data_IF_281166530096
#
_entry.id   IF_281166530096
#
_cell.length_a   1.000
_cell.length_b   1.000
_cell.length_c   1.000
_cell.angle_alpha   90.00
_cell.angle_beta   90.00
_cell.angle_gamma   90.00
#
_symmetry.space_group_name_H-M   'P 1'
#
loop_
_entity.id
_entity.type
_entity.pdbx_description
1 polymer ?
#
# COMPACT_ATOMS: atom_id res chain seq x y z
N UNK A 1 19.06 7.12 12.99
CA UNK A 1 17.99 7.83 12.27
C UNK A 1 17.01 7.86 13.70
N UNK A 2 16.49 9.35 13.05
CA UNK A 2 15.91 10.05 14.25
C UNK A 2 14.48 9.34 13.90
N UNK A 3 14.07 8.80 14.82
CA UNK A 3 12.74 8.20 15.26
C UNK A 3 11.57 9.73 14.56
N UNK A 4 11.88 10.45 15.14
CA UNK A 4 10.90 11.95 14.98
C UNK A 4 10.43 12.39 13.75
N UNK A 5 10.92 11.72 12.23
CA UNK A 5 10.40 12.26 11.08
C UNK A 5 9.50 11.49 10.65
N UNK A 6 9.38 10.03 10.71
CA UNK A 6 8.09 9.51 10.16
C UNK A 6 6.93 9.88 10.62
N UNK A 7 6.29 10.83 12.03
CA UNK A 7 5.48 11.23 11.84
C UNK A 7 4.66 12.07 10.62
N UNK A 8 5.74 12.41 10.02
CA UNK A 8 5.60 13.66 9.40
C UNK A 8 5.59 13.37 7.61
N UNK A 9 5.47 11.89 7.29
CA UNK A 9 5.35 11.45 6.26
C UNK A 9 4.37 11.87 4.53
N UNK A 10 3.13 12.00 5.48
CA UNK A 10 1.84 12.31 4.75
C UNK A 10 1.89 14.15 4.78
N UNK A 11 2.22 14.81 5.82
CA UNK A 11 2.51 16.13 6.24
C UNK A 11 4.04 16.94 5.25
N UNK A 12 4.42 15.97 4.68
CA UNK A 12 5.69 16.31 3.57
C UNK A 12 5.57 16.16 2.77
N UNK A 13 4.18 15.11 2.02
CA UNK A 13 4.31 15.22 0.64
C UNK A 13 3.01 15.69 0.04
N UNK A 14 2.32 16.18 0.87
CA UNK A 14 0.89 17.19 0.77
C UNK A 14 1.14 18.41 1.60
N UNK A 15 0.66 19.52 1.06
CA UNK A 15 -0.36 19.57 -0.16
C UNK A 15 0.61 19.47 -1.49
N UNK A 16 0.02 18.83 -2.40
CA UNK A 16 0.45 18.34 -3.76
C UNK A 16 -0.25 18.62 -4.72
N UNK A 17 0.89 20.03 -5.70
CA UNK A 17 0.36 20.58 -6.97
C UNK A 17 0.71 19.43 -7.82
N UNK A 18 -0.44 18.88 -9.29
CA UNK A 18 -0.67 18.35 -9.80
C UNK A 18 -1.49 18.50 -11.19
N UNK A 19 -1.02 19.06 -12.17
CA UNK A 19 -1.86 19.43 -13.39
C UNK A 19 -2.47 20.97 -12.89
N UNK A 20 -1.97 21.42 -12.53
CA UNK A 20 -2.55 22.84 -12.08
C UNK A 20 -3.64 22.88 -10.85
N UNK A 21 -3.95 21.33 -10.13
CA UNK A 21 -4.78 21.17 -9.47
C UNK A 21 -3.75 20.89 -8.09
N UNK A 22 -4.97 21.35 -6.53
CA UNK A 22 -4.08 21.62 -5.93
C UNK A 22 -4.57 20.20 -4.60
N UNK A 23 -3.79 19.56 -4.43
CA UNK A 23 -4.86 18.66 -3.40
C UNK A 23 -4.05 18.27 -2.27
N UNK A 24 -4.58 18.40 -1.01
CA UNK A 24 -4.49 18.98 0.51
C UNK A 24 -4.37 17.16 1.05
N UNK A 25 -4.71 16.30 0.24
CA UNK A 25 -4.71 15.09 1.12
C UNK A 25 -3.94 13.71 0.11
N UNK A 26 -3.54 12.66 0.70
CA UNK A 26 -3.71 11.34 -0.54
C UNK A 26 -5.24 10.94 -0.79
N UNK A 27 -6.37 10.93 -0.06
CA UNK A 27 -7.51 11.18 -0.44
C UNK A 27 -8.33 11.96 -1.44
N UNK A 28 -7.76 13.12 -0.95
CA UNK A 28 -8.52 13.95 -2.21
C UNK A 28 -7.64 13.55 -3.60
N UNK A 29 -6.68 13.47 -3.68
CA UNK A 29 -6.03 12.74 -4.81
C UNK A 29 -6.57 11.62 -5.06
N UNK A 30 -6.87 10.85 -4.78
CA UNK A 30 -7.48 9.44 -4.89
C UNK A 30 -8.79 9.74 -5.65
N UNK A 31 -9.29 10.08 -4.94
CA UNK A 31 -10.66 10.47 -5.42
C UNK A 31 -10.92 11.42 -7.12
N UNK A 32 -9.84 12.55 -6.97
CA UNK A 32 -10.17 13.44 -8.37
C UNK A 32 -9.65 11.82 -9.19
N UNK A 33 -8.49 11.16 -9.41
CA UNK A 33 -8.01 10.22 -10.35
C UNK A 33 -9.33 9.05 -10.51
N UNK A 34 -10.31 9.01 -9.52
CA UNK A 34 -11.48 7.69 -9.50
C UNK A 34 -12.59 8.64 -10.55
N UNK A 35 -13.15 9.91 -10.69
CA UNK A 35 -14.20 10.86 -10.61
C UNK A 35 -13.24 11.44 -12.02
N UNK A 36 -12.15 11.95 -11.92
CA UNK A 36 -12.17 12.72 -13.33
C UNK A 36 -10.71 11.81 -14.47
N UNK A 37 -10.93 12.57 -15.52
CA UNK A 37 -10.44 11.95 -16.50
C UNK A 37 -8.78 11.80 -16.29
N UNK A 38 -8.46 12.27 -15.53
CA UNK A 38 -7.09 12.87 -15.10
C UNK A 38 -6.15 11.35 -14.72
N UNK A 39 -5.62 10.79 -16.33
CA UNK A 39 -4.85 9.80 -16.55
C UNK A 39 -3.20 10.27 -15.46
N UNK A 40 -3.08 10.26 -14.38
CA UNK A 40 -1.77 10.00 -13.73
C UNK A 40 -0.70 9.25 -14.06
N UNK A 41 0.12 9.64 -14.00
CA UNK A 41 0.99 8.80 -14.24
C UNK A 41 2.39 8.43 -13.14
N UNK A 42 2.34 6.90 -12.89
CA UNK A 42 2.74 6.17 -11.42
C UNK A 42 4.12 6.42 -11.37
N UNK A 43 5.24 6.45 -12.15
CA UNK A 43 6.54 6.61 -12.82
C UNK A 43 6.86 8.49 -12.05
N UNK A 44 6.05 9.37 -12.39
CA UNK A 44 5.92 10.83 -12.26
C UNK A 44 5.39 10.99 -10.85
N UNK A 45 4.94 10.08 -9.99
CA UNK A 45 4.65 10.33 -8.47
C UNK A 45 5.52 9.43 -7.51
N UNK A 46 6.02 8.15 -8.16
CA UNK A 46 7.29 8.06 -7.93
C UNK A 46 8.56 8.84 -7.70
N UNK A 47 8.91 9.10 -8.92
CA UNK A 47 9.99 10.07 -8.66
C UNK A 47 9.80 10.95 -7.91
N UNK A 48 8.58 12.08 -7.48
CA UNK A 48 8.15 12.83 -6.42
C UNK A 48 8.98 12.32 -5.06
N UNK A 49 8.09 10.95 -4.99
CA UNK A 49 8.13 10.23 -3.34
C UNK A 49 9.94 9.87 -3.14
N UNK A 50 10.24 9.98 -4.63
CA UNK A 50 12.15 9.53 -4.31
C UNK A 50 12.66 11.08 -4.24
N UNK A 51 12.37 11.79 -4.64
CA UNK A 51 12.91 13.27 -3.82
C UNK A 51 12.87 13.59 -2.75
N UNK A 52 11.35 12.75 -2.06
CA UNK A 52 10.99 13.50 -0.52
C UNK A 52 12.20 12.57 0.27
N UNK A 53 12.68 13.72 1.19
CA UNK A 53 13.91 13.36 2.02
C UNK A 53 13.20 12.64 2.92
N UNK A 54 11.75 12.91 4.09
CA UNK A 54 12.00 11.86 4.77
C UNK A 54 11.28 10.52 4.31
N UNK A 55 10.81 10.32 2.95
CA UNK A 55 10.77 9.22 2.07
C UNK A 55 12.34 8.14 2.07
N UNK A 56 13.26 8.82 1.88
CA UNK A 56 13.93 8.94 1.49
C UNK A 56 14.58 7.87 2.76
N UNK A 57 14.77 8.31 4.06
CA UNK A 57 15.17 8.07 5.45
C UNK A 57 14.21 7.21 5.47
N UNK A 58 13.36 7.16 5.40
CA UNK A 58 12.09 5.81 5.60
C UNK A 58 12.64 4.62 4.89
N UNK A 59 12.69 4.67 3.12
CA UNK A 59 12.92 3.27 2.72
C UNK A 59 14.15 2.99 3.07
N UNK A 60 15.18 3.68 3.74
CA UNK A 60 16.97 3.84 3.82
C UNK A 60 17.28 2.46 5.14
N UNK A 61 15.64 2.65 5.88
CA UNK A 61 15.93 1.87 7.33
C UNK A 61 15.91 0.77 7.32
N UNK A 62 14.96 0.42 6.18
CA UNK A 62 14.17 -0.99 6.22
C UNK A 62 15.25 -2.08 5.45
N UNK A 63 16.07 -1.74 4.59
CA UNK A 63 16.76 -2.37 3.68
C UNK A 63 16.90 -3.93 4.35
N UNK A 64 17.30 -3.89 5.15
CA UNK A 64 16.76 -5.52 6.24
C UNK A 64 15.81 -6.18 5.73
N UNK A 65 14.40 -5.62 6.28
CA UNK A 65 13.30 -5.65 6.13
C UNK A 65 12.91 -6.46 4.99
N UNK A 66 13.25 -6.24 3.72
CA UNK A 66 12.96 -6.09 2.44
C UNK A 66 13.65 -7.64 2.55
N UNK A 67 14.82 -8.79 2.62
CA UNK A 67 15.45 -9.76 2.72
C UNK A 67 14.76 -10.56 3.65
N UNK A 68 14.36 -10.23 5.03
CA UNK A 68 13.67 -11.01 5.71
C UNK A 68 12.14 -11.08 4.92
N UNK A 69 11.78 -10.25 4.47
CA UNK A 69 10.28 -10.56 3.91
C UNK A 69 10.01 -11.40 3.10
N UNK A 70 10.91 -11.46 2.09
CA UNK A 70 11.63 -12.49 0.85
C UNK A 70 11.80 -13.92 1.46
N UNK A 71 12.19 -14.07 2.73
CA UNK A 71 12.66 -15.55 3.22
C UNK A 71 11.15 -15.73 3.95
N UNK A 72 10.69 -14.73 4.76
CA UNK A 72 9.58 -15.32 5.35
C UNK A 72 8.33 -15.45 4.45
N UNK A 73 8.10 -14.71 3.27
CA UNK A 73 7.07 -15.36 2.45
C UNK A 73 8.25 -16.45 2.02
N UNK A 74 8.95 -17.32 1.07
CA UNK A 74 9.19 -17.89 0.50
C UNK A 74 9.10 -19.52 1.67
N UNK A 75 9.51 -19.37 3.36
CA UNK A 75 9.19 -20.23 3.90
C UNK A 75 7.69 -20.19 4.29
N UNK A 76 6.92 -19.30 4.78
CA UNK A 76 5.55 -19.48 5.04
C UNK A 76 4.29 -19.99 4.09
N UNK A 77 5.06 -20.43 2.82
CA UNK A 77 4.13 -21.29 1.64
C UNK A 77 4.62 -22.68 1.30
N UNK A 78 5.69 -22.71 2.53
CA UNK A 78 5.93 -24.66 2.27
C UNK A 78 4.98 -25.09 3.49
N UNK A 79 4.61 -26.24 2.54
CA UNK A 79 3.90 -27.86 3.70
C UNK A 79 4.48 -28.65 3.91
N UNK A 80 5.88 -28.97 3.28
CA UNK A 80 6.19 -30.21 3.11
C UNK A 80 7.65 -30.21 4.13
N UNK A 81 8.27 -28.93 4.58
CA UNK A 81 9.84 -29.11 4.97
C UNK A 81 9.62 -28.66 6.58
N UNK A 82 9.60 -30.01 7.22
CA UNK A 82 9.70 -30.37 8.48
C UNK A 82 11.06 -29.56 9.45
N UNK A 83 11.95 -29.35 8.72
CA UNK A 83 13.12 -29.03 8.94
C UNK A 83 13.18 -27.09 9.38
N UNK A 84 11.64 -26.68 8.76
CA UNK A 84 11.99 -25.13 8.82
C UNK A 84 10.82 -24.95 9.35
N UNK A 85 10.00 -25.50 10.21
CA UNK A 85 9.20 -25.28 10.68
C UNK A 85 8.77 -23.79 11.51
N UNK A 86 9.61 -23.54 12.39
CA UNK A 86 10.07 -22.90 13.00
C UNK A 86 10.56 -21.33 12.38
N UNK A 87 11.01 -21.26 11.42
CA UNK A 87 11.79 -20.32 10.39
C UNK A 87 10.90 -19.30 9.70
N UNK A 88 9.76 -19.19 9.34
CA UNK A 88 8.75 -18.50 9.23
C UNK A 88 8.20 -17.17 10.33
N UNK A 89 7.74 -17.89 11.69
CA UNK A 89 8.14 -17.64 13.05
C UNK A 89 9.53 -16.62 13.46
N UNK A 90 10.78 -17.11 13.32
CA UNK A 90 11.33 -16.55 13.51
C UNK A 90 11.97 -15.42 12.29
N UNK A 91 11.64 -15.34 11.42
CA UNK A 91 11.63 -14.48 10.05
C UNK A 91 10.43 -13.32 10.66
N UNK A 92 9.52 -13.42 11.35
CA UNK A 92 8.55 -12.44 11.41
C UNK A 92 9.28 -11.52 12.98
N UNK A 93 9.30 -12.21 13.78
CA UNK A 93 10.58 -11.31 15.19
C UNK A 93 11.46 -10.96 14.35
N UNK A 94 12.53 -11.11 13.52
CA UNK A 94 13.16 -10.43 12.87
C UNK A 94 12.84 -9.13 12.21
N UNK A 95 11.47 -9.16 11.01
CA UNK A 95 10.95 -8.34 11.03
C UNK A 95 10.01 -7.46 11.39
N UNK A 96 9.85 -7.93 12.47
CA UNK A 96 8.91 -6.80 13.46
C UNK A 96 10.38 -5.80 14.89
N UNK A 97 11.55 -6.28 14.65
CA UNK A 97 12.33 -5.99 15.03
C UNK A 97 13.37 -4.73 13.86
N UNK A 98 12.87 -4.83 12.50
CA UNK A 98 13.54 -3.74 11.81
C UNK A 98 11.95 -2.98 11.67
N UNK A 99 10.80 -3.42 12.20
CA UNK A 99 10.04 -2.39 11.84
C UNK A 99 9.76 -0.58 12.68
N UNK A 100 8.93 -0.66 11.99
CA UNK A 100 8.85 1.26 12.77
C UNK A 100 7.02 1.48 12.83
N UNK A 101 6.88 2.17 13.85
CA UNK A 101 5.10 2.38 14.57
C UNK A 101 5.01 3.33 13.02
N UNK A 102 4.23 2.92 12.24
CA UNK A 102 3.61 4.06 10.97
C UNK A 102 2.75 5.04 12.01
N UNK A 103 2.95 6.19 11.23
CA UNK A 103 2.27 7.56 12.01
C UNK A 103 0.79 7.12 12.13
N UNK A 104 -0.17 7.82 12.87
CA UNK A 104 -1.47 7.83 13.06
C UNK A 104 -1.67 8.93 11.86
N UNK A 105 -3.18 8.89 11.02
CA UNK A 105 -3.34 9.43 10.16
C UNK A 105 -2.56 8.83 8.47
N UNK A 106 -1.69 8.07 9.12
CA UNK A 106 -1.43 7.36 7.54
C UNK A 106 -1.75 7.12 6.64
N UNK A 107 -1.99 7.57 5.29
CA UNK A 107 -2.80 6.86 4.36
C UNK A 107 -2.39 5.85 3.49
N UNK A 108 -2.34 4.51 3.33
CA UNK A 108 -1.83 3.55 2.33
C UNK A 108 -3.41 3.32 1.39
N UNK A 109 -2.60 2.06 0.56
CA UNK A 109 -3.61 1.92 -0.49
C UNK A 109 -3.14 0.32 -1.17
N UNK A 110 -4.14 -0.59 -0.67
CA UNK A 110 -3.95 -1.52 -1.58
C UNK A 110 -5.49 -2.09 -3.11
N UNK A 111 -5.12 -3.23 -3.75
CA UNK A 111 -6.01 -3.20 -5.07
C UNK A 111 -6.16 -4.53 -4.96
N UNK A 112 -7.96 -4.59 -4.95
CA UNK A 112 -8.68 -5.66 -4.99
C UNK A 112 -9.07 -6.51 -3.65
N UNK A 113 -9.74 -7.63 -3.29
CA UNK A 113 -9.68 -8.29 -2.23
C UNK A 113 -8.83 -8.36 -1.18
N UNK A 114 -9.47 -8.41 0.02
CA UNK A 114 -8.51 -8.72 0.79
C UNK A 114 -8.20 -10.43 0.85
N UNK A 115 -6.74 -10.49 1.05
CA UNK A 115 -6.24 -11.75 1.14
C UNK A 115 -7.08 -12.40 2.36
N UNK A 116 -7.89 -14.34 2.27
CA UNK A 116 -7.82 -14.43 3.36
C UNK A 116 -6.85 -14.50 4.38
N UNK A 117 -5.28 -15.14 4.11
CA UNK A 117 -4.24 -15.49 4.35
C UNK A 117 -3.84 -13.73 5.39
N UNK A 118 -4.15 -13.05 4.98
CA UNK A 118 -4.06 -11.63 5.84
C UNK A 118 -4.68 -11.37 7.19
N UNK A 119 -5.57 -12.22 7.29
CA UNK A 119 -6.07 -12.45 8.81
C UNK A 119 -5.68 -13.38 9.48
N UNK A 120 -4.84 -14.42 8.85
CA UNK A 120 -4.29 -15.25 9.10
C UNK A 120 -2.67 -14.92 10.01
N UNK A 121 -2.09 -14.51 8.77
CA UNK A 121 -0.55 -14.10 9.31
C UNK A 121 -0.58 -12.63 10.00
N UNK A 122 -1.87 -11.31 9.67
CA UNK A 122 -1.83 -10.09 10.33
C UNK A 122 0.02 -9.20 9.43
N UNK A 123 -0.49 -10.07 8.06
CA UNK A 123 0.46 -9.23 7.35
C UNK A 123 -0.17 -8.90 5.93
N UNK A 124 0.31 -7.65 5.87
CA UNK A 124 -0.66 -6.84 4.99
C UNK A 124 0.44 -6.25 3.48
N UNK A 125 0.61 -6.23 2.58
CA UNK A 125 1.39 -5.21 1.63
C UNK A 125 0.16 -4.09 1.02
N UNK A 126 -0.01 -2.95 1.47
CA UNK A 126 -0.05 -2.03 0.76
C UNK A 126 1.17 -1.08 0.03
N UNK A 127 0.43 0.28 -0.32
CA UNK A 127 1.09 1.28 -0.96
C UNK A 127 0.70 2.37 -0.43
N UNK A 128 2.53 3.29 -0.44
CA UNK A 128 1.80 4.92 -0.61
C UNK A 128 1.47 5.72 -2.13
N UNK A 129 1.82 5.07 -2.92
CA UNK A 129 1.70 5.50 -4.28
C UNK A 129 -0.21 5.28 -4.73
N UNK A 130 -0.96 6.42 -4.75
CA UNK A 130 -2.49 5.72 -4.76
C UNK A 130 -2.80 5.27 -6.45
N UNK A 131 -1.97 5.98 -7.31
CA UNK A 131 -1.57 5.82 -9.05
C UNK A 131 -1.53 4.55 -9.32
N UNK A 132 -0.29 3.67 -8.30
CA UNK A 132 0.16 2.19 -8.73
C UNK A 132 -1.11 1.50 -8.02
N UNK A 133 -1.84 1.78 -7.00
CA UNK A 133 -3.37 1.13 -6.18
C UNK A 133 -4.61 1.05 -7.47
N UNK A 134 -4.34 1.85 -8.27
CA UNK A 134 -5.22 2.11 -9.40
C UNK A 134 -5.30 0.90 -10.13
N UNK A 135 -3.70 1.81 -10.92
CA UNK A 135 -3.14 0.68 -12.37
C UNK A 135 -3.35 -0.74 -11.59
N UNK A 136 -3.35 -1.34 -10.49
CA UNK A 136 -3.23 -2.69 -10.06
C UNK A 136 -4.79 -2.95 -9.69
N UNK A 137 -5.41 -2.43 -9.41
CA UNK A 137 -7.02 -2.92 -9.28
C UNK A 137 -7.64 -2.79 -11.01
N UNK A 138 -7.26 -1.44 -11.34
CA UNK A 138 -7.73 -2.23 -12.93
C UNK A 138 -7.14 -3.52 -13.38
N UNK A 139 -6.08 -3.86 -13.37
CA UNK A 139 -5.24 -4.78 -13.95
C UNK A 139 -5.94 -6.22 -13.48
N UNK A 140 -6.23 -6.05 -12.03
CA UNK A 140 -7.30 -7.39 -11.40
C UNK A 140 -8.13 -7.61 -11.70
N UNK A 141 -8.84 -6.59 -12.32
CA UNK A 141 -10.81 -6.44 -12.83
C UNK A 141 -10.70 -7.01 -14.04
N UNK A 142 -9.48 -6.88 -15.21
CA UNK A 142 -9.47 -6.90 -16.30
C UNK A 142 -8.98 -8.96 -16.66
N UNK A 143 -8.52 -9.19 -15.45
CA UNK A 143 -8.19 -10.73 -15.39
C UNK A 143 -9.37 -11.15 -14.91
N UNK A 144 -9.97 -10.69 -13.94
CA UNK A 144 -11.45 -11.35 -14.03
C UNK A 144 -12.59 -11.54 -15.10
N UNK A 145 -12.29 -12.42 -15.95
CA UNK A 145 -13.16 -12.28 -17.21
C UNK A 145 -14.37 -12.99 -16.82
N UNK A 146 -15.08 -12.30 -15.94
CA UNK A 146 -16.72 -12.51 -15.91
C UNK A 146 -17.44 -11.39 -15.64
N UNK A 147 -18.29 -11.20 -16.73
CA UNK A 147 -19.13 -9.99 -16.80
C UNK A 147 -19.71 -8.82 -16.19
N UNK A 148 -19.08 -8.98 -14.97
CA UNK A 148 -19.30 -7.50 -14.13
C UNK A 148 -17.85 -7.53 -13.02
N UNK A 149 -17.15 -6.98 -13.80
CA UNK A 149 -15.08 -6.87 -13.09
C UNK A 149 -15.26 -5.83 -12.68
N UNK A 150 -15.88 -5.60 -11.27
CA UNK A 150 -16.21 -4.47 -10.29
C UNK A 150 -14.56 -4.08 -9.85
N UNK A 151 -13.98 -2.73 -9.98
CA UNK A 151 -12.64 -2.55 -9.46
C UNK A 151 -12.42 -1.84 -8.43
N UNK A 152 -11.92 -2.63 -7.32
CA UNK A 152 -12.14 -2.60 -6.02
C UNK A 152 -10.77 -2.00 -5.26
N UNK A 153 -10.53 -0.97 -5.00
CA UNK A 153 -9.72 0.38 -4.27
C UNK A 153 -9.83 0.01 -2.86
N UNK A 154 -8.80 -0.10 -1.92
CA UNK A 154 -9.07 0.17 -0.36
C UNK A 154 -8.10 1.25 -0.11
N UNK A 155 -8.36 2.04 0.88
CA UNK A 155 -7.79 2.87 1.43
C UNK A 155 -7.83 2.55 3.21
N UNK A 156 -6.41 2.54 3.57
CA UNK A 156 -6.52 2.12 5.25
C UNK A 156 -6.17 3.66 5.35
N UNK A 157 -6.53 3.66 6.56
CA UNK A 157 -6.20 4.93 7.85
C UNK A 157 -5.35 4.56 8.64
N UNK A 158 -4.50 4.67 9.50
CA UNK A 158 -3.55 4.44 10.60
C UNK A 158 -4.39 4.94 11.44
N UNK A 159 -5.01 4.20 12.85
CA UNK A 159 -5.32 4.95 13.56
C UNK A 159 -5.38 4.24 15.13
N UNK A 160 -4.23 3.49 14.74
CA UNK A 160 -4.12 2.76 16.00
C UNK A 160 -2.51 2.97 15.81
N UNK A 161 -1.91 3.15 17.71
CA UNK A 161 -0.33 4.08 18.20
C UNK A 161 0.79 2.87 17.93
N UNK A 162 0.02 1.28 17.84
CA UNK A 162 0.97 -0.03 18.00
C UNK A 162 1.00 -0.69 16.55
N UNK A 163 0.61 -0.07 15.21
CA UNK A 163 0.83 -0.63 14.03
C UNK A 163 1.95 -0.23 13.33
N UNK A 164 2.45 -1.38 13.35
CA UNK A 164 4.25 -1.62 12.49
C UNK A 164 3.79 -1.79 11.52
N UNK A 165 4.71 -1.29 10.83
CA UNK A 165 4.99 -1.09 9.44
C UNK A 165 6.29 -0.96 8.55
N UNK A 166 7.06 -1.18 7.34
CA UNK A 166 8.13 -0.71 6.87
C UNK A 166 7.83 -0.49 5.23
N UNK A 167 9.10 0.13 4.71
CA UNK A 167 8.47 0.53 3.38
C UNK A 167 9.39 -0.87 2.42
N UNK A 168 8.67 -1.27 1.54
CA UNK A 168 9.87 -2.21 1.05
C UNK A 168 10.72 -1.21 -0.69
N UNK A 169 11.84 -1.34 0.24
CA UNK A 169 12.88 -0.39 -1.13
C UNK A 169 13.36 -1.68 -1.84
N UNK A 170 12.82 -1.24 -3.13
CA UNK A 170 12.37 -2.26 -4.30
C UNK A 170 14.36 -2.24 -5.22
N UNK A 171 14.62 -3.55 -5.64
CA UNK A 171 15.86 -3.45 -6.47
C UNK A 171 16.22 -2.54 -7.52
N UNK A 172 17.06 -1.27 -7.63
CA UNK A 172 17.44 -0.63 -9.07
C UNK A 172 17.51 -1.53 -10.20
N UNK A 173 17.77 -3.28 -10.21
CA UNK A 173 18.05 -3.78 -11.27
C UNK A 173 17.06 -4.64 -11.51
N UNK A 174 15.82 -4.96 -10.71
CA UNK A 174 14.79 -4.98 -11.35
C UNK A 174 13.38 -3.91 -11.62
N UNK A 175 12.98 -4.39 -12.72
CA UNK A 175 11.69 -3.83 -13.65
C UNK A 175 10.48 -3.51 -12.57
N UNK A 176 10.22 -3.58 -11.51
CA UNK A 176 9.61 -3.47 -10.46
C UNK A 176 9.91 -2.56 -9.57
N UNK A 177 10.54 -1.22 -10.36
CA UNK A 177 11.21 0.14 -9.72
C UNK A 177 10.08 0.95 -9.50
N UNK A 178 9.18 0.71 -9.34
CA UNK A 178 7.67 1.71 -8.95
C UNK A 178 6.67 1.31 -7.82
N UNK A 179 7.09 0.45 -7.26
CA UNK A 179 6.45 -0.16 -6.07
C UNK A 179 6.62 0.57 -4.76
N UNK A 180 5.84 1.40 -4.57
CA UNK A 180 5.66 2.39 -3.39
C UNK A 180 5.21 1.43 -1.97
N UNK A 181 5.58 0.11 -1.91
CA UNK A 181 5.00 -0.69 -1.44
C UNK A 181 5.68 -0.44 1.03
N UNK A 182 4.36 -0.91 1.15
CA UNK A 182 4.67 -0.58 2.33
C UNK A 182 3.97 -2.05 3.29
N UNK A 183 4.80 -2.62 4.24
CA UNK A 183 4.75 -4.06 4.58
C UNK A 183 3.98 -3.75 6.06
N UNK A 184 2.58 -3.78 6.30
CA UNK A 184 2.18 -3.61 7.55
C UNK A 184 2.08 -5.36 8.03
N UNK A 185 2.82 -5.19 9.85
CA UNK A 185 3.12 -5.79 10.50
C UNK A 185 1.99 -6.21 11.90
N UNK A 186 1.72 -7.00 12.30
CA UNK A 186 1.30 -7.81 13.50
C UNK A 186 -0.35 -6.86 14.04
N UNK A 187 -0.47 -5.99 13.03
CA UNK A 187 -1.86 -5.32 13.18
C UNK A 187 -3.18 -6.10 13.92
N UNK A 188 -3.81 -5.80 14.77
CA UNK A 188 -5.08 -6.14 16.08
C UNK A 188 -6.30 -6.12 15.23
N UNK A 189 -5.95 -4.73 14.56
CA UNK A 189 -7.52 -4.68 13.84
C UNK A 189 -8.18 -4.16 12.81
N UNK A 190 -8.36 -4.85 11.54
CA UNK A 190 -8.47 -3.86 10.35
C UNK A 190 -10.25 -4.08 10.29
N UNK A 191 -10.63 -2.94 10.56
CA UNK A 191 -12.02 -2.66 10.66
C UNK A 191 -12.56 -1.92 8.88
N UNK A 192 -13.52 -2.34 8.06
CA UNK A 192 -14.21 -1.41 7.74
C UNK A 192 -14.88 -0.27 7.90
N UNK A 193 -14.89 0.26 7.54
CA UNK A 193 -16.08 1.78 8.12
C UNK A 193 -16.84 2.22 7.34
N UNK A 194 -16.09 2.19 5.60
CA UNK A 194 -17.42 2.68 4.69
C UNK A 194 -17.02 1.99 3.26
N UNK A 195 -17.84 2.03 2.46
CA UNK A 195 -17.59 1.63 1.03
C UNK A 195 -18.80 2.54 0.20
N UNK A 196 -18.34 2.92 -0.43
CA UNK A 196 -18.48 4.07 -1.51
C UNK A 196 -18.49 3.28 -3.52
N UNK A 197 -20.09 3.66 -3.92
CA UNK A 197 -19.53 2.62 -5.84
C UNK A 197 -19.09 4.40 -5.66
N UNK A 198 -18.27 4.82 -6.88
CA UNK A 198 -17.50 5.78 -7.35
C UNK A 198 -17.78 5.05 -8.70
N UNK A 199 -18.91 6.34 -9.41
CA UNK A 199 -19.28 6.27 -10.72
C UNK A 199 -17.67 7.26 -11.29
N UNK A 200 -17.29 6.45 -12.17
CA UNK A 200 -16.40 7.17 -13.39
C UNK A 200 -17.40 8.21 -14.09
N UNK A 201 -16.99 9.38 -14.74
CA UNK A 201 -17.01 10.22 -15.82
C UNK A 201 -16.74 9.61 -17.43
N UNK A 202 -16.49 8.20 -17.45
CA UNK A 202 -15.58 8.02 -18.81
C UNK A 202 -16.59 7.85 -19.66
N UNK A 203 -16.12 8.35 -20.90
CA UNK A 203 -16.83 8.21 -22.26
C UNK A 203 -17.21 7.21 -22.66
N UNK A 204 -16.66 6.18 -22.25
CA UNK A 204 -16.67 4.23 -22.47
C UNK A 204 -18.24 3.68 -22.19
N UNK A 205 -18.69 3.39 -23.42
CA UNK A 205 -20.09 2.37 -23.30
C UNK A 205 -20.26 1.53 -22.25
N UNK A 206 -19.08 1.14 -21.30
CA UNK A 206 -18.78 -0.43 -20.57
C UNK A 206 -18.78 0.98 -18.80
N UNK A 207 -19.86 0.17 -18.19
CA UNK A 207 -19.68 1.03 -16.59
C UNK A 207 -19.14 0.20 -15.97
N UNK A 208 -17.58 1.18 -16.28
CA UNK A 208 -16.82 0.27 -15.25
C UNK A 208 -17.01 0.72 -13.63
N UNK A 209 -17.38 -0.07 -13.27
CA UNK A 209 -17.55 -0.21 -11.41
C UNK A 209 -16.33 0.19 -10.82
N UNK A 210 -16.76 1.33 -10.02
CA UNK A 210 -15.81 1.39 -9.07
C UNK A 210 -16.17 1.12 -7.34
N UNK A 211 -15.34 -0.13 -6.50
CA UNK A 211 -15.82 -0.03 -5.62
C UNK A 211 -14.67 0.65 -4.40
N UNK A 212 -14.77 1.69 -4.09
CA UNK A 212 -14.08 2.46 -2.73
C UNK A 212 -14.15 1.59 -1.57
N UNK A 213 -13.39 0.97 -0.81
CA UNK A 213 -13.28 0.47 0.46
C UNK A 213 -12.90 1.40 1.31
N UNK A 214 -13.22 1.79 2.36
CA UNK A 214 -12.16 2.59 3.53
C UNK A 214 -11.90 1.91 4.36
N UNK A 215 -10.70 1.54 5.61
CA UNK A 215 -10.83 0.75 6.62
C UNK A 215 -10.30 2.09 7.58
N UNK A 216 -9.95 1.48 8.96
CA UNK A 216 -9.11 1.89 9.84
C UNK A 216 -8.38 0.56 10.29
N UNK A 217 -6.73 1.28 10.45
CA UNK A 217 -6.07 0.08 11.14
C UNK A 217 -5.46 0.31 12.36
N UNK A 218 -6.19 -0.34 13.48
CA UNK A 218 -5.43 -0.53 14.79
C UNK A 218 -4.95 -1.45 15.59
#
# INVERSE_FOLDING_TARGET
MNKSNLPLLDSSLYPQIWQQQNFASPQTLLMEMLTADTTLDADAFTKQLLANDIYQDWINSSVFGRYLHRNFTAFSQQTEDSFNIDMPSLFRQELMRHAQYLPLEQVLFFAGDLPKSVRQTKVLITTVNPVTATINAQKLSEKATISNSTTIINQIVIKGKQVLGFPIRHNKRTSERLRNEVLILDFQELRLVNEENVSSKKRSNIEESILLRSYELR
#
